data_IF_727396013452
#
_entry.id   IF_727396013452
#
_cell.length_a   1.000
_cell.length_b   1.000
_cell.length_c   1.000
_cell.angle_alpha   90.00
_cell.angle_beta   90.00
_cell.angle_gamma   90.00
#
_symmetry.space_group_name_H-M   'P 1'
#
loop_
_entity.id
_entity.type
_entity.pdbx_description
1 polymer ?
#
# COMPACT_ATOMS: atom_id res chain seq x y z
N UNK A 1 0.93 13.84 -2.27
CA UNK A 1 0.50 12.28 -3.34
C UNK A 1 0.03 12.44 -4.63
N UNK A 2 -1.16 13.04 -4.66
CA UNK A 2 -1.90 12.31 -5.78
C UNK A 2 -1.30 13.08 -7.43
N UNK A 3 -1.36 12.64 -8.27
CA UNK A 3 -0.46 12.56 -9.36
C UNK A 3 0.83 12.53 -9.19
N UNK A 4 1.51 12.09 -8.33
CA UNK A 4 2.87 12.03 -8.21
C UNK A 4 3.00 9.99 -8.62
N UNK A 5 3.66 10.03 -9.03
CA UNK A 5 4.48 8.43 -9.22
C UNK A 5 5.51 7.99 -7.83
N UNK A 6 4.74 6.94 -7.46
CA UNK A 6 5.72 6.30 -6.36
C UNK A 6 6.21 5.18 -6.46
N UNK A 7 7.66 5.28 -6.43
CA UNK A 7 8.87 4.56 -6.42
C UNK A 7 9.10 4.05 -8.45
N UNK A 8 8.65 5.20 -8.78
CA UNK A 8 8.64 4.93 -10.35
C UNK A 8 7.75 4.32 -11.39
N UNK A 9 6.69 3.64 -10.44
CA UNK A 9 5.98 2.84 -10.53
C UNK A 9 4.11 2.77 -10.71
N UNK A 10 4.02 3.17 -9.13
CA UNK A 10 2.89 4.03 -9.12
C UNK A 10 2.12 5.48 -8.70
N UNK A 11 1.27 5.46 -9.96
CA UNK A 11 0.54 6.57 -10.06
C UNK A 11 -0.40 6.62 -9.58
N UNK A 12 -0.52 7.73 -8.24
CA UNK A 12 -1.49 8.34 -7.14
C UNK A 12 -2.40 9.11 -7.90
N UNK A 13 -3.67 8.14 -7.76
CA UNK A 13 -5.20 8.86 -8.74
C UNK A 13 -5.74 9.35 -7.93
N UNK A 14 -6.12 8.64 -6.77
CA UNK A 14 -7.45 9.67 -5.20
C UNK A 14 -6.85 8.66 -4.88
N UNK A 15 -7.13 9.55 -3.31
CA UNK A 15 -7.65 8.90 -1.91
C UNK A 15 -8.45 7.46 -2.05
N UNK A 16 -8.48 6.48 -1.17
CA UNK A 16 -10.20 5.67 -1.14
C UNK A 16 -10.35 6.05 0.38
N UNK A 17 -9.43 5.95 1.06
CA UNK A 17 -9.89 6.34 2.67
C UNK A 17 -8.51 6.55 3.55
N UNK A 18 -8.52 6.85 5.11
CA UNK A 18 -7.76 7.50 6.23
C UNK A 18 -8.05 7.13 7.12
N UNK A 19 -7.33 6.45 8.12
CA UNK A 19 -7.17 6.16 9.50
C UNK A 19 -5.87 6.48 10.39
N UNK A 20 -5.78 6.19 11.63
CA UNK A 20 -5.15 6.22 12.47
C UNK A 20 -3.48 5.64 11.75
N UNK A 21 -3.64 4.75 11.04
CA UNK A 21 -1.99 3.93 10.62
C UNK A 21 -1.83 4.33 9.47
N UNK A 22 -2.42 5.73 8.96
CA UNK A 22 -2.70 6.00 7.48
C UNK A 22 -3.24 6.58 6.43
N UNK A 23 -3.27 6.44 5.05
CA UNK A 23 -3.50 6.44 3.84
C UNK A 23 -3.79 5.73 2.81
N UNK A 24 -4.71 5.01 2.63
CA UNK A 24 -5.04 4.19 1.10
C UNK A 24 -5.60 4.62 -0.24
N UNK A 25 -4.42 5.19 -0.93
CA UNK A 25 -4.87 5.46 -2.33
C UNK A 25 -4.89 4.51 -3.29
N UNK A 26 -5.99 5.17 -4.53
CA UNK A 26 -6.54 4.35 -5.67
C UNK A 26 -4.72 4.69 -6.52
N UNK A 27 -4.31 4.02 -6.85
CA UNK A 27 -3.19 3.92 -7.81
C UNK A 27 -3.01 3.15 -8.97
N UNK A 28 -2.52 3.70 -10.13
CA UNK A 28 -1.97 3.21 -11.39
C UNK A 28 -0.78 2.34 -11.33
N UNK A 29 -0.63 1.22 -11.61
CA UNK A 29 0.32 0.60 -11.16
C UNK A 29 0.76 0.46 -12.97
N UNK A 30 2.22 0.98 -13.46
CA UNK A 30 2.37 1.17 -14.77
C UNK A 30 3.02 0.22 -15.31
N UNK A 31 4.05 -1.09 -14.63
CA UNK A 31 4.53 -1.87 -14.97
C UNK A 31 3.38 -3.24 -15.16
N UNK A 32 2.31 -3.38 -14.26
CA UNK A 32 1.15 -4.36 -15.18
C UNK A 32 0.04 -3.41 -15.90
N UNK A 33 0.03 -2.41 -15.87
CA UNK A 33 -1.48 -1.68 -16.22
C UNK A 33 -2.18 -1.85 -15.51
N UNK A 34 -2.07 -1.46 -14.17
CA UNK A 34 -3.34 -2.31 -13.08
C UNK A 34 -3.41 -0.83 -12.09
N UNK A 35 -5.31 -1.01 -11.53
CA UNK A 35 -5.40 -0.28 -10.62
C UNK A 35 -5.00 -0.74 -9.34
N UNK A 36 -4.26 -0.58 -8.28
CA UNK A 36 -4.03 -0.99 -7.11
C UNK A 36 -4.32 -0.33 -5.87
N UNK A 37 -4.90 -0.53 -4.78
CA UNK A 37 -4.55 0.24 -3.37
C UNK A 37 -3.43 0.26 -2.52
N UNK A 38 -2.79 1.34 -2.62
CA UNK A 38 -1.53 2.02 -2.06
C UNK A 38 -1.91 2.54 -1.03
N UNK A 39 -1.08 1.95 -0.02
CA UNK A 39 -1.40 2.14 1.91
C UNK A 39 -0.23 2.56 2.34
N UNK A 40 0.06 3.71 2.34
CA UNK A 40 0.95 4.54 2.59
C UNK A 40 0.61 4.45 4.07
N UNK A 41 1.88 4.40 5.54
CA UNK A 41 1.69 4.40 6.66
C UNK A 41 2.65 5.31 7.33
N UNK A 42 1.59 6.14 8.48
CA UNK A 42 2.42 6.92 9.20
C UNK A 42 3.21 6.09 10.19
N UNK A 43 4.36 5.84 9.97
CA UNK A 43 5.35 4.78 11.53
C UNK A 43 6.19 6.23 12.14
N UNK A 44 5.33 6.19 13.31
CA UNK A 44 6.28 7.31 14.07
C UNK A 44 7.25 7.17 15.12
N UNK A 45 7.32 5.95 14.89
CA UNK A 45 7.91 4.91 16.02
C UNK A 45 8.91 3.52 15.51
N UNK A 46 9.86 3.01 16.07
CA UNK A 46 10.97 1.55 15.02
C UNK A 46 9.75 0.62 15.88
N UNK A 47 9.31 0.38 16.55
CA UNK A 47 8.24 -0.28 17.11
C UNK A 47 7.44 -0.94 16.22
N UNK A 48 6.61 0.51 15.37
CA UNK A 48 5.41 0.31 14.41
C UNK A 48 5.72 -0.17 13.41
N UNK A 49 7.36 0.16 12.59
CA UNK A 49 8.11 -0.52 11.68
C UNK A 49 8.15 -1.76 11.41
N UNK A 50 8.79 -2.26 12.73
CA UNK A 50 8.93 -3.73 12.94
C UNK A 50 7.74 -4.49 12.58
N UNK A 51 6.50 -3.98 13.42
CA UNK A 51 5.73 -4.43 13.14
C UNK A 51 4.80 -4.92 12.00
N UNK A 52 5.05 -3.21 11.08
CA UNK A 52 4.81 -3.58 9.89
C UNK A 52 5.50 -4.45 8.80
N UNK A 53 6.72 -4.12 8.91
CA UNK A 53 7.74 -5.39 8.31
C UNK A 53 7.03 -6.96 8.54
N UNK A 54 6.91 -7.35 10.05
CA UNK A 54 6.67 -8.59 10.38
C UNK A 54 5.32 -8.72 9.47
N UNK A 55 4.24 -8.37 9.47
CA UNK A 55 2.89 -8.12 9.29
C UNK A 55 2.52 -8.42 7.59
N UNK A 56 3.85 -7.34 6.78
CA UNK A 56 3.93 -7.82 5.45
C UNK A 56 4.84 -8.65 4.81
N UNK A 57 5.37 -9.28 5.63
CA UNK A 57 6.26 -10.76 4.96
C UNK A 57 4.93 -11.93 5.65
N UNK A 58 4.26 -11.98 6.21
CA UNK A 58 2.97 -12.90 6.75
C UNK A 58 2.17 -12.73 5.63
N UNK A 59 1.38 -11.41 4.84
CA UNK A 59 0.51 -11.25 4.11
C UNK A 59 1.54 -11.74 2.62
N UNK A 60 2.59 -11.50 2.54
CA UNK A 60 3.41 -11.50 1.25
C UNK A 60 3.58 -12.96 0.31
N UNK A 61 3.07 -13.89 1.78
CA UNK A 61 3.13 -15.34 1.22
C UNK A 61 2.08 -16.01 1.40
N UNK A 62 0.26 -15.53 1.77
CA UNK A 62 -0.80 -15.50 1.28
C UNK A 62 -1.34 -15.78 -0.33
N UNK A 63 -2.21 -16.94 -0.65
CA UNK A 63 -2.59 -17.08 -1.78
C UNK A 63 -3.64 -17.91 -1.85
N UNK A 64 -4.74 -17.12 -1.88
CA UNK A 64 -6.34 -18.23 -1.79
C UNK A 64 -7.64 -16.86 -2.11
N UNK A 65 -8.36 -17.54 -2.81
CA UNK A 65 -9.20 -17.18 -3.14
C UNK A 65 -10.00 -16.31 -2.52
N UNK A 66 -9.88 -16.20 -1.58
CA UNK A 66 -10.94 -15.29 -0.64
C UNK A 66 -9.76 -14.23 0.39
N UNK A 67 -8.64 -13.95 -0.57
CA UNK A 67 -7.80 -13.02 0.12
C UNK A 67 -7.56 -12.36 -1.46
N UNK A 68 -7.22 -11.05 -0.71
CA UNK A 68 -6.96 -10.13 -1.82
C UNK A 68 -5.66 -9.80 -1.97
N UNK A 69 -4.91 -10.26 -3.28
CA UNK A 69 -3.24 -10.20 -3.18
C UNK A 69 -3.52 -9.10 -4.81
#
# INVERSE_FOLDING_TARGET
MIGETVGGRYRIERELGRGGMGVVYLAHDTSIDRQVALKQLHLDDEESRQRFMREARLMGGLSHPNIIT
#
